data_IF_082756914954
#
_entry.id   IF_082756914954
#
_cell.length_a   1.000
_cell.length_b   1.000
_cell.length_c   1.000
_cell.angle_alpha   90.00
_cell.angle_beta   90.00
_cell.angle_gamma   90.00
#
_symmetry.space_group_name_H-M   'P 1'
#
loop_
_entity.id
_entity.type
_entity.pdbx_description
1 polymer ?
#
# COMPACT_ATOMS: atom_id res chain seq x y z
N UNK A 1 -19.81 -16.75 -21.14
CA UNK A 1 -20.34 -15.31 -20.56
C UNK A 1 -19.68 -14.41 -19.90
N UNK A 2 -20.10 -13.36 -20.65
CA UNK A 2 -18.62 -12.33 -21.05
C UNK A 2 -19.14 -11.29 -19.53
N UNK A 3 -17.89 -11.71 -19.28
CA UNK A 3 -18.08 -10.51 -17.33
C UNK A 3 -18.03 -9.08 -17.91
N UNK A 4 -19.19 -8.56 -17.64
CA UNK A 4 -18.60 -6.86 -17.89
C UNK A 4 -18.09 -6.47 -16.31
N UNK A 5 -16.90 -6.12 -16.61
CA UNK A 5 -16.92 -5.51 -15.64
C UNK A 5 -16.99 -4.04 -15.30
N UNK A 6 -17.72 -3.94 -14.44
CA UNK A 6 -17.92 -2.06 -14.29
C UNK A 6 -16.82 -1.75 -14.31
N UNK A 7 -16.41 -0.41 -15.26
CA UNK A 7 -15.34 0.65 -15.80
C UNK A 7 -14.62 1.16 -14.52
N UNK A 8 -15.95 2.10 -13.57
CA UNK A 8 -15.71 2.43 -12.55
C UNK A 8 -14.83 1.75 -11.41
N UNK A 9 -15.10 0.62 -11.08
CA UNK A 9 -14.50 -0.27 -10.45
C UNK A 9 -12.99 -0.55 -10.52
N UNK A 10 -12.97 -0.32 -12.53
CA UNK A 10 -11.42 -0.53 -12.71
C UNK A 10 -10.64 0.50 -12.61
N UNK A 11 -11.39 1.78 -12.87
CA UNK A 11 -11.29 3.37 -12.74
C UNK A 11 -10.26 3.44 -11.31
N UNK A 12 -11.47 2.48 -9.99
CA UNK A 12 -10.95 3.02 -8.82
C UNK A 12 -10.09 2.18 -8.04
N UNK A 13 -9.82 0.74 -9.12
CA UNK A 13 -8.53 -0.35 -8.94
C UNK A 13 -7.30 0.73 -9.41
N UNK A 14 -7.04 1.45 -10.36
CA UNK A 14 -6.43 2.00 -11.46
C UNK A 14 -5.81 3.07 -10.36
N UNK A 15 -6.81 4.53 -9.67
CA UNK A 15 -6.16 5.15 -8.85
C UNK A 15 -5.43 4.66 -7.39
N UNK A 16 -6.11 3.79 -7.05
CA UNK A 16 -5.57 3.14 -5.80
C UNK A 16 -3.75 2.66 -6.21
N UNK A 17 -4.34 1.37 -6.90
CA UNK A 17 -2.52 0.99 -7.77
C UNK A 17 -1.68 3.03 -7.88
N UNK A 18 -1.90 3.39 -8.65
CA UNK A 18 -1.28 4.71 -8.65
C UNK A 18 -0.75 5.48 -7.55
N UNK A 19 -2.09 5.62 -6.62
CA UNK A 19 -2.02 6.62 -4.99
C UNK A 19 -0.56 5.52 -4.30
N UNK A 20 -0.79 3.90 -4.53
CA UNK A 20 0.34 2.93 -3.65
C UNK A 20 1.66 3.05 -4.11
N UNK A 21 1.45 3.42 -5.68
CA UNK A 21 2.92 3.90 -6.31
C UNK A 21 3.55 4.98 -5.96
N UNK A 22 2.89 5.92 -5.79
CA UNK A 22 3.26 7.42 -5.19
C UNK A 22 4.01 7.84 -3.74
N UNK A 23 2.86 6.85 -3.23
CA UNK A 23 2.83 6.45 -1.58
C UNK A 23 3.94 6.32 -1.28
N UNK A 24 4.71 5.05 -2.13
CA UNK A 24 5.62 4.41 -2.07
C UNK A 24 6.82 4.69 -2.40
N UNK A 25 7.00 5.81 -3.50
CA UNK A 25 8.05 6.68 -3.71
C UNK A 25 8.47 7.47 -2.55
N UNK A 26 7.40 8.29 -2.31
CA UNK A 26 7.72 9.30 -1.39
C UNK A 26 8.25 8.37 -0.29
N UNK A 27 7.63 7.41 0.23
CA UNK A 27 8.39 6.44 1.26
C UNK A 27 9.23 6.10 0.72
N UNK A 28 10.10 5.76 -0.32
CA UNK A 28 11.91 5.91 -0.30
C UNK A 28 12.41 6.93 0.06
N UNK A 29 11.70 8.26 -0.33
CA UNK A 29 12.26 9.50 -0.92
C UNK A 29 12.47 9.69 1.05
N UNK A 30 11.20 10.07 1.85
CA UNK A 30 11.19 10.31 3.55
C UNK A 30 12.51 9.29 3.43
N UNK A 31 13.13 8.55 3.56
CA UNK A 31 14.24 7.18 3.81
C UNK A 31 15.74 8.12 3.64
N UNK A 32 15.18 8.72 2.46
CA UNK A 32 16.80 9.48 2.22
C UNK A 32 16.91 10.88 3.25
N UNK A 33 15.76 11.28 3.63
CA UNK A 33 16.25 12.59 5.02
C UNK A 33 16.24 12.23 6.39
N UNK A 34 16.43 10.98 6.38
CA UNK A 34 16.29 10.47 7.82
C UNK A 34 17.95 10.60 8.84
N UNK A 35 18.83 11.00 7.90
CA UNK A 35 19.98 11.56 8.12
C UNK A 35 20.58 12.81 7.95
N UNK A 36 19.27 13.41 7.36
CA UNK A 36 19.88 14.74 6.61
C UNK A 36 19.06 16.10 8.24
N UNK A 37 17.32 15.44 7.67
CA UNK A 37 16.21 16.08 8.17
C UNK A 37 15.49 15.14 9.00
N UNK A 38 15.44 14.83 9.74
CA UNK A 38 14.58 14.11 10.84
C UNK A 38 13.20 14.61 10.83
N UNK A 39 13.16 16.08 11.33
CA UNK A 39 11.84 16.90 11.00
C UNK A 39 10.89 16.70 9.15
N UNK A 40 11.74 17.02 8.42
CA UNK A 40 11.32 16.97 7.01
C UNK A 40 11.15 15.13 6.46
N UNK A 41 12.07 14.55 7.63
CA UNK A 41 11.55 12.43 7.26
C UNK A 41 10.30 12.12 7.93
N UNK A 42 9.79 13.17 9.09
CA UNK A 42 8.39 12.84 10.03
C UNK A 42 7.41 13.33 9.06
N UNK A 43 7.81 14.86 8.30
CA UNK A 43 6.50 15.39 7.59
C UNK A 43 6.39 14.71 6.26
N UNK A 44 6.92 14.15 5.33
CA UNK A 44 6.93 13.14 4.26
C UNK A 44 6.24 11.85 4.35
N UNK A 45 7.01 11.19 5.73
CA UNK A 45 6.58 10.01 6.17
C UNK A 45 4.95 9.72 6.31
N UNK A 46 4.31 10.97 7.48
CA UNK A 46 3.08 11.65 8.12
C UNK A 46 2.00 10.94 6.26
N UNK A 47 2.62 12.58 5.66
CA UNK A 47 1.89 12.32 3.77
C UNK A 47 1.96 11.09 3.02
N UNK A 48 2.73 9.97 3.31
CA UNK A 48 3.04 8.90 2.40
C UNK A 48 2.03 8.26 2.90
N UNK A 49 1.89 7.89 4.51
CA UNK A 49 0.85 6.99 5.50
C UNK A 49 -0.81 7.49 4.62
N UNK A 50 -0.48 9.08 4.64
CA UNK A 50 -2.28 9.31 4.95
C UNK A 50 -2.59 9.06 3.05
N UNK A 51 -1.69 9.09 2.43
CA UNK A 51 -1.68 8.61 1.00
C UNK A 51 -2.53 7.28 1.04
N UNK A 52 -1.67 6.52 1.48
CA UNK A 52 -1.80 4.97 1.84
C UNK A 52 -3.37 4.97 2.38
N UNK A 53 -3.50 5.05 3.42
CA UNK A 53 -5.17 5.28 3.54
C UNK A 53 -6.34 5.72 2.88
N UNK A 54 -5.92 6.87 1.69
CA UNK A 54 -6.78 7.24 0.80
C UNK A 54 -7.28 5.83 -0.43
N UNK A 55 -5.66 5.50 -0.89
CA UNK A 55 -5.05 4.19 -1.41
C UNK A 55 -6.47 2.81 -1.39
N UNK A 56 -5.90 2.80 0.22
CA UNK A 56 -6.88 1.77 0.53
C UNK A 56 -8.53 1.45 0.75
N UNK A 57 -9.10 2.54 1.03
CA UNK A 57 -10.10 3.21 0.75
C UNK A 57 -10.62 2.70 -0.35
N UNK A 58 -9.78 2.79 -1.71
CA UNK A 58 -10.32 2.77 -3.16
C UNK A 58 -10.24 1.46 -3.51
N UNK A 59 -9.32 0.67 -2.35
CA UNK A 59 -8.99 -0.81 -3.13
C UNK A 59 -9.73 -1.55 -2.26
N UNK A 60 -10.35 -1.19 -0.93
CA UNK A 60 -11.82 -2.01 -0.33
C UNK A 60 -12.50 -2.07 -1.16
N UNK A 61 -13.08 -0.82 -1.47
CA UNK A 61 -14.42 -0.40 -2.28
C UNK A 61 -14.16 -1.33 -3.40
N UNK A 62 -13.39 -1.21 -4.26
CA UNK A 62 -13.36 -2.25 -5.32
C UNK A 62 -13.03 -3.53 -5.27
N UNK A 63 -12.47 -3.84 -4.32
CA UNK A 63 -12.60 -5.33 -3.88
C UNK A 63 -13.34 -6.11 -3.69
N UNK A 64 -14.74 -5.09 -2.68
CA UNK A 64 -15.89 -5.55 -2.55
C UNK A 64 -16.75 -5.79 -3.13
N UNK A 65 -16.76 -4.81 -4.23
CA UNK A 65 -17.83 -4.92 -5.30
C UNK A 65 -17.57 -5.43 -6.74
N UNK A 66 -16.13 -5.91 -6.59
CA UNK A 66 -15.61 -6.53 -7.96
C UNK A 66 -15.24 -7.77 -7.95
N UNK A 67 -15.06 -8.37 -9.41
CA UNK A 67 -14.97 -10.05 -8.93
C UNK A 67 -13.12 -10.22 -9.22
N UNK A 68 -13.01 -11.23 -8.02
CA UNK A 68 -11.61 -11.60 -7.66
C UNK A 68 -11.92 -13.18 -8.17
N UNK A 69 -10.99 -13.59 -9.17
CA UNK A 69 -11.10 -15.06 -9.82
C UNK A 69 -10.21 -15.96 -8.18
N UNK A 70 -10.92 -17.31 -8.59
CA UNK A 70 -10.56 -18.30 -7.38
C UNK A 70 -8.62 -17.97 -7.14
N UNK A 71 -8.15 -18.69 -8.01
CA UNK A 71 -6.68 -18.69 -8.29
C UNK A 71 -6.03 -17.38 -7.60
N UNK A 72 -6.31 -16.33 -7.60
CA UNK A 72 -5.90 -14.99 -6.88
C UNK A 72 -6.36 -14.92 -5.69
N UNK A 73 -7.41 -15.65 -5.02
CA UNK A 73 -7.82 -15.35 -3.68
C UNK A 73 -6.96 -15.59 -2.70
N UNK A 74 -6.02 -16.37 -2.78
CA UNK A 74 -5.11 -16.76 -1.29
C UNK A 74 -3.83 -15.52 -1.38
N UNK A 75 -3.73 -15.18 -2.78
CA UNK A 75 -2.52 -14.06 -3.16
C UNK A 75 -3.61 -12.55 -2.30
N UNK A 76 -4.36 -12.41 -3.36
CA UNK A 76 -5.53 -10.92 -2.36
C UNK A 76 -5.43 -11.26 -0.86
N UNK A 77 -5.55 -12.31 -0.10
CA UNK A 77 -5.51 -12.44 1.18
C UNK A 77 -4.36 -11.87 2.19
N UNK A 78 -2.95 -13.08 1.32
CA UNK A 78 -1.94 -12.48 1.96
C UNK A 78 -1.51 -11.08 1.43
N UNK A 79 -2.05 -10.16 0.40
CA UNK A 79 -1.56 -9.15 0.00
C UNK A 79 -2.54 -8.25 1.40
N UNK A 80 -4.02 -8.16 1.52
CA UNK A 80 -4.75 -7.77 2.57
C UNK A 80 -3.90 -8.05 4.26
N UNK A 81 -3.15 -9.12 4.39
CA UNK A 81 -2.72 -8.98 5.68
C UNK A 81 -1.49 -8.19 5.59
N UNK A 82 -0.50 -8.23 4.80
CA UNK A 82 0.66 -7.52 4.73
C UNK A 82 0.00 -6.00 4.85
N UNK A 83 -0.92 -5.66 3.93
CA UNK A 83 -1.18 -4.43 3.90
C UNK A 83 -1.54 -3.74 5.17
N UNK A 84 -2.63 -4.76 5.79
CA UNK A 84 -2.87 -4.37 7.34
C UNK A 84 -1.90 -3.95 8.14
N UNK A 85 -0.90 -5.38 7.97
CA UNK A 85 0.56 -5.13 8.86
C UNK A 85 0.77 -3.50 8.53
N UNK A 86 1.28 -3.31 7.12
CA UNK A 86 2.04 -2.00 7.19
C UNK A 86 1.48 -1.10 7.60
N UNK A 87 0.20 -0.87 7.22
CA UNK A 87 -0.29 0.11 7.79
C UNK A 87 -0.72 0.17 9.42
N UNK A 88 -1.20 -0.34 9.79
CA UNK A 88 -0.48 -1.00 12.16
C UNK A 88 0.52 0.04 11.84
N UNK A 89 2.12 -0.59 11.23
CA UNK A 89 3.32 0.08 11.70
C UNK A 89 3.19 1.12 11.55
N UNK A 90 2.60 1.27 10.47
CA UNK A 90 2.94 3.35 9.94
C UNK A 90 2.21 3.79 10.47
N UNK A 91 1.32 3.86 11.44
CA UNK A 91 0.23 4.68 12.00
C UNK A 91 1.09 4.61 13.68
N UNK A 92 1.79 3.33 13.59
CA UNK A 92 2.63 3.61 15.35
C UNK A 92 3.77 4.28 14.93
N UNK A 93 4.87 3.98 14.05
CA UNK A 93 6.02 5.05 13.85
C UNK A 93 5.14 6.34 13.71
N UNK A 94 4.53 6.72 12.95
CA UNK A 94 4.19 8.11 12.55
C UNK A 94 3.28 8.67 14.21
N UNK A 95 2.78 8.25 14.90
CA UNK A 95 2.15 8.64 16.27
C UNK A 95 2.98 8.34 17.42
N UNK A 96 3.98 7.41 17.56
CA UNK A 96 4.54 7.44 18.56
C UNK A 96 6.39 7.90 18.03
N UNK A 97 6.90 8.57 18.61
CA UNK A 97 7.62 9.53 18.52
C UNK A 97 9.00 9.23 19.00
N UNK A 98 8.92 8.47 19.85
CA UNK A 98 10.62 8.15 19.80
C UNK A 98 11.24 6.68 20.43
N UNK A 99 10.14 5.81 21.06
CA UNK A 99 11.04 4.33 22.19
C UNK A 99 11.12 3.26 20.84
N UNK A 100 10.36 3.11 19.50
CA UNK A 100 10.23 1.63 18.63
C UNK A 100 11.09 2.29 17.31
N UNK A 101 11.26 3.60 16.70
CA UNK A 101 12.26 4.53 16.12
C UNK A 101 13.90 3.43 15.91
N UNK A 102 14.00 2.30 16.27
CA UNK A 102 14.92 1.24 16.46
C UNK A 102 14.83 1.23 14.84
N UNK A 103 16.34 1.29 13.94
CA UNK A 103 16.62 1.07 12.63
C UNK A 103 15.99 -0.54 11.95
N UNK A 104 16.27 -1.31 12.76
CA UNK A 104 15.69 -2.73 12.52
C UNK A 104 14.01 -2.70 12.70
N UNK A 105 13.66 -2.07 13.33
CA UNK A 105 11.99 -2.08 12.94
C UNK A 105 11.33 -1.22 12.07
N UNK A 106 12.03 -0.11 11.16
CA UNK A 106 11.65 0.42 10.50
C UNK A 106 12.44 -0.22 9.49
N UNK A 107 13.20 -1.06 9.55
CA UNK A 107 13.54 -2.03 7.83
C UNK A 107 12.68 -3.29 7.62
N UNK A 108 12.13 -3.69 8.87
CA UNK A 108 11.32 -4.54 8.94
C UNK A 108 9.89 -3.94 8.40
N UNK A 109 9.41 -2.74 9.09
CA UNK A 109 8.20 -2.17 8.36
C UNK A 109 8.43 -2.06 7.14
N UNK A 110 9.24 -0.99 6.16
CA UNK A 110 9.45 -1.25 4.93
C UNK A 110 9.63 -2.36 4.58
N UNK A 111 9.94 -3.70 4.53
CA UNK A 111 10.19 -4.57 3.88
C UNK A 111 8.68 -5.23 3.64
N UNK A 112 7.75 -5.16 4.88
CA UNK A 112 6.43 -5.66 4.98
C UNK A 112 5.69 -4.67 3.70
N UNK A 113 5.98 -3.41 3.49
CA UNK A 113 5.37 -2.35 2.82
C UNK A 113 5.88 -2.83 1.17
N UNK A 114 6.72 -3.27 1.06
CA UNK A 114 7.44 -3.70 0.07
C UNK A 114 7.00 -5.03 -0.42
N UNK A 115 6.73 -5.68 0.25
CA UNK A 115 5.89 -7.21 0.01
C UNK A 115 4.46 -7.02 0.11
N UNK A 116 3.90 -6.10 0.45
CA UNK A 116 2.09 -5.59 0.36
C UNK A 116 2.17 -5.29 -1.20
N UNK A 117 3.10 -3.97 -1.85
CA UNK A 117 3.08 -3.10 -2.60
C UNK A 117 3.44 -4.34 -4.05
N UNK A 118 4.45 -5.17 -3.89
CA UNK A 118 4.53 -5.88 -5.28
C UNK A 118 3.81 -7.36 -5.06
N UNK A 119 3.19 -8.00 -4.12
CA UNK A 119 1.84 -8.85 -4.38
C UNK A 119 0.62 -8.04 -4.73
N UNK A 120 0.34 -6.55 -4.18
CA UNK A 120 -0.91 -5.81 -4.87
C UNK A 120 -0.28 -5.51 -6.73
N UNK A 121 0.97 -5.11 -6.88
CA UNK A 121 1.55 -5.19 -8.02
C UNK A 121 0.76 -6.30 -9.34
N UNK A 122 1.19 -7.65 -8.57
CA UNK A 122 0.99 -9.06 -9.00
C UNK A 122 -0.48 -9.32 -9.31
N UNK A 123 -1.16 -9.15 -8.35
CA UNK A 123 -3.00 -8.80 -8.57
C UNK A 123 -2.89 -7.79 -9.22
N UNK A 124 -3.20 -7.19 -9.73
CA UNK A 124 -3.38 -5.64 -10.31
C UNK A 124 -2.83 -6.12 -11.87
N UNK A 125 -1.54 -6.93 -12.00
CA UNK A 125 -1.76 -6.70 -13.60
C UNK A 125 -2.08 -7.95 -13.77
N UNK A 126 -2.68 -9.15 -13.16
CA UNK A 126 -3.21 -10.03 -13.24
C UNK A 126 -5.10 -9.81 -13.52
N UNK A 127 -5.33 -9.21 -13.35
CA UNK A 127 -6.63 -8.90 -12.90
C UNK A 127 -7.19 -7.88 -14.39
N UNK A 128 -6.49 -6.66 -14.62
CA UNK A 128 -6.52 -5.34 -15.37
C UNK A 128 -5.77 -5.84 -16.80
N UNK A 129 -4.36 -6.07 -16.63
CA UNK A 129 -3.54 -6.29 -18.02
C UNK A 129 -3.29 -7.21 -18.98
N UNK A 130 -3.17 -8.18 -17.99
CA UNK A 130 -3.24 -9.74 -18.62
C UNK A 130 -4.50 -10.33 -18.82
N UNK A 131 -5.47 -9.78 -18.88
CA UNK A 131 -6.65 -10.28 -19.54
C UNK A 131 -6.68 -10.81 -20.76
#
# INVERSE_FOLDING_TARGET
>A
MIWYFDERLITLSDVSFTVQVLVFVLLIYSITRVKTDLPKHGKIATFSYMGAIISISYMVYSSIHGYIPLYLQSIMLVHKILGSVAVILGILFVSNQWKWKVKKYMKAAFLVWVGALVLGMFVYVKLYIWI
#
